data_IF_432303774664
#
_entry.id   IF_432303774664
#
_cell.length_a   1.000
_cell.length_b   1.000
_cell.length_c   1.000
_cell.angle_alpha   90.00
_cell.angle_beta   90.00
_cell.angle_gamma   90.00
#
_symmetry.space_group_name_H-M   'P 1'
#
loop_
_entity.id
_entity.type
_entity.pdbx_description
1 polymer ?
#
# COMPACT_ATOMS: atom_id res chain seq x y z
N UNK A 1 -4.71 -12.78 -7.47
CA UNK A 1 -2.91 -12.33 -7.44
C UNK A 1 -3.07 -11.24 -6.34
N UNK A 2 -1.89 -11.03 -5.76
CA UNK A 2 -1.71 -10.20 -4.25
C UNK A 2 -0.82 -8.75 -4.83
N UNK A 3 -1.41 -8.01 -4.38
CA UNK A 3 -0.82 -6.68 -4.80
C UNK A 3 -0.25 -5.98 -3.57
N UNK A 4 1.11 -5.40 -3.52
CA UNK A 4 1.34 -4.01 -2.52
C UNK A 4 1.61 -2.93 -3.04
N UNK A 5 0.58 -1.91 -2.71
CA UNK A 5 0.88 -0.32 -3.47
C UNK A 5 1.85 0.42 -1.97
N UNK A 6 3.21 0.86 -2.26
CA UNK A 6 4.14 1.25 -1.45
C UNK A 6 4.66 2.52 -2.28
N UNK A 7 5.02 3.32 -1.25
CA UNK A 7 5.89 4.39 -1.78
C UNK A 7 5.08 5.68 -1.86
N UNK A 8 3.65 5.79 -2.22
CA UNK A 8 3.11 7.03 -2.15
C UNK A 8 2.22 7.17 -1.45
N UNK A 9 1.72 8.48 -0.95
CA UNK A 9 0.91 8.98 0.11
C UNK A 9 -0.58 8.10 0.33
N UNK A 10 -1.25 7.47 1.56
CA UNK A 10 -2.50 7.27 1.13
C UNK A 10 -3.21 7.78 2.25
N UNK A 11 -4.59 8.34 0.96
CA UNK A 11 -5.78 8.84 1.97
C UNK A 11 -6.48 8.13 2.27
N UNK A 12 -7.06 7.85 3.51
CA UNK A 12 -8.38 6.95 4.13
C UNK A 12 -9.39 7.24 3.62
N UNK A 13 -9.40 8.53 3.19
CA UNK A 13 -11.59 9.38 3.12
C UNK A 13 -11.29 10.51 3.93
N UNK A 14 -10.37 10.35 5.04
CA UNK A 14 -10.44 11.38 6.06
C UNK A 14 -9.23 12.24 6.13
N UNK A 15 -7.93 11.42 6.24
CA UNK A 15 -6.85 12.40 6.42
C UNK A 15 -5.77 11.45 5.01
N UNK A 16 -4.28 12.06 4.98
CA UNK A 16 -3.22 11.35 4.22
C UNK A 16 -2.67 10.74 5.87
N UNK A 17 -2.02 9.60 5.12
CA UNK A 17 -1.13 8.85 5.88
C UNK A 17 0.17 8.60 5.20
N UNK A 18 0.70 8.70 5.67
CA UNK A 18 1.85 9.24 5.05
C UNK A 18 3.04 7.70 5.27
N UNK A 19 3.67 7.12 4.79
CA UNK A 19 4.16 5.72 4.63
C UNK A 19 3.59 4.33 4.93
N UNK A 20 2.39 4.26 4.56
CA UNK A 20 1.97 3.81 4.59
C UNK A 20 1.62 2.79 2.98
N UNK A 21 1.43 1.33 3.21
CA UNK A 21 1.42 0.82 1.95
C UNK A 21 -0.30 -0.06 1.99
N UNK A 22 -0.14 -0.50 1.06
CA UNK A 22 -1.96 -1.01 0.97
C UNK A 22 -2.08 -2.52 0.20
N UNK A 23 -2.25 -3.68 0.88
CA UNK A 23 -2.15 -4.92 0.46
C UNK A 23 -3.52 -5.31 -0.02
N UNK A 24 -3.69 -5.32 -1.39
CA UNK A 24 -4.87 -5.79 -2.64
C UNK A 24 -4.79 -7.34 -2.83
N UNK A 25 -5.83 -8.07 -2.22
CA UNK A 25 -6.21 -9.24 -3.01
C UNK A 25 -7.25 -9.46 -3.72
N UNK A 26 -7.48 -9.72 -4.95
CA UNK A 26 -8.90 -9.70 -5.68
C UNK A 26 -9.32 -8.82 -6.28
N UNK A 27 -8.96 -7.27 -5.82
CA UNK A 27 -9.65 -6.25 -5.91
C UNK A 27 -10.25 -6.08 -4.37
N UNK A 28 -10.03 -6.53 -3.46
CA UNK A 28 -10.53 -6.28 -2.27
C UNK A 28 -9.09 -5.49 -1.25
N UNK A 29 -9.28 -4.49 -0.48
CA UNK A 29 -8.15 -4.36 0.42
C UNK A 29 -8.11 -5.23 1.22
N UNK A 30 -6.93 -6.04 1.26
CA UNK A 30 -6.87 -6.72 2.77
C UNK A 30 -5.93 -6.47 4.01
N UNK A 31 -4.93 -5.38 3.58
CA UNK A 31 -4.66 -4.95 5.28
C UNK A 31 -3.73 -3.49 4.61
N UNK A 32 -4.03 -2.92 5.23
CA UNK A 32 -3.43 -1.60 5.18
C UNK A 32 -2.56 -1.02 6.88
N UNK A 33 -0.84 -1.23 6.27
CA UNK A 33 -0.17 -0.99 7.38
C UNK A 33 1.24 -0.28 6.43
N UNK A 34 2.20 -0.22 7.84
CA UNK A 34 3.26 0.80 7.64
C UNK A 34 4.05 0.00 6.39
N UNK A 35 5.00 0.71 5.34
CA UNK A 35 5.55 -0.14 4.41
C UNK A 35 6.55 -1.07 4.85
N UNK A 36 7.08 -0.56 5.69
CA UNK A 36 8.05 -1.32 6.68
C UNK A 36 7.52 -2.95 6.94
N UNK A 37 6.52 -3.34 7.79
CA UNK A 37 5.85 -4.17 8.31
C UNK A 37 5.48 -5.56 7.03
N UNK A 38 5.71 -4.82 5.32
CA UNK A 38 5.81 -5.24 4.58
C UNK A 38 7.49 -6.13 3.87
N UNK A 39 8.02 -5.82 4.67
CA UNK A 39 9.37 -5.97 3.85
C UNK A 39 9.78 -7.48 3.49
N UNK A 40 9.50 -7.99 4.22
CA UNK A 40 9.06 -9.53 3.99
C UNK A 40 8.08 -9.79 2.52
N UNK A 41 7.69 -9.35 2.23
CA UNK A 41 6.40 -9.61 1.17
C UNK A 41 7.13 -10.25 -0.26
N UNK A 42 6.70 -11.19 -0.85
CA UNK A 42 7.11 -11.95 -1.72
C UNK A 42 6.08 -11.79 -2.91
N UNK A 43 5.23 -11.04 -3.28
CA UNK A 43 4.38 -10.70 -4.48
C UNK A 43 4.44 -9.64 -5.01
N UNK A 44 3.56 -8.95 -6.07
CA UNK A 44 3.97 -7.89 -6.92
C UNK A 44 3.93 -6.70 -6.11
N UNK A 45 4.64 -5.90 -5.81
CA UNK A 45 4.93 -4.84 -5.41
C UNK A 45 4.58 -3.30 -6.55
N UNK A 46 3.96 -2.54 -6.28
CA UNK A 46 3.53 -1.06 -7.32
C UNK A 46 4.17 -0.05 -6.41
N UNK A 47 5.15 0.46 -7.11
CA UNK A 47 5.54 2.13 -6.82
C UNK A 47 5.00 2.84 -7.13
N UNK A 48 4.20 3.83 -5.88
CA UNK A 48 3.29 5.07 -6.09
C UNK A 48 4.41 5.85 -5.67
N UNK A 49 5.28 6.16 -5.88
CA UNK A 49 5.98 7.16 -5.18
C UNK A 49 5.80 8.41 -5.94
N UNK A 50 5.59 9.26 -5.43
CA UNK A 50 5.08 11.23 -6.39
C UNK A 50 3.61 11.33 -6.38
N UNK A 51 2.92 9.52 -5.79
CA UNK A 51 1.13 9.51 -6.01
C UNK A 51 0.38 9.77 -4.96
N UNK A 52 -0.47 9.85 -4.70
CA UNK A 52 -1.80 9.76 -3.88
C UNK A 52 -2.10 8.56 -4.23
N UNK A 53 -2.54 7.69 -3.33
CA UNK A 53 -3.55 6.45 -3.17
C UNK A 53 -4.69 6.60 -2.25
#
# INVERSE_FOLDING_TARGET
MARLYVGGRLFDGEKVLDGQAVLEEGGTVKRVAPAAEFAGFAGERVDTSGGTL
#
